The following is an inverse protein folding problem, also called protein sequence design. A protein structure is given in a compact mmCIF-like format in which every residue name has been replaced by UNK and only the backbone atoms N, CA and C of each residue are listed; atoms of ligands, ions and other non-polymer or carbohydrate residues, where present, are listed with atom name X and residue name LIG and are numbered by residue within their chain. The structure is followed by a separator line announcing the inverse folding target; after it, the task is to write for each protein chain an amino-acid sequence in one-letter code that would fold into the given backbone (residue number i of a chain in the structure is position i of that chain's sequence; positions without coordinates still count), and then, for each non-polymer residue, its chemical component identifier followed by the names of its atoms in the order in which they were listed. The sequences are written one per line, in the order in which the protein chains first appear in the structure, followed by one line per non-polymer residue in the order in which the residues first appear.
data_IF_534532567105
#
_entry.id   IF_534532567105
#
_cell.length_a   1.000
_cell.length_b   1.000
_cell.length_c   1.000
_cell.angle_alpha   90.00
_cell.angle_beta   90.00
_cell.angle_gamma   90.00
#
_symmetry.space_group_name_H-M   'P 1'
#
loop_
_entity.id
_entity.type
_entity.pdbx_description
1 polymer ?
#
# COMPACT_ATOMS: atom_id res chain seq x y z
N UNK A 1 -44.32 12.92 13.82
CA UNK A 1 -43.32 13.09 12.60
C UNK A 1 -44.38 12.39 11.18
N UNK A 2 -44.10 13.36 10.26
CA UNK A 2 -44.36 13.01 8.61
C UNK A 2 -44.33 11.22 8.82
N UNK A 3 -44.71 10.70 7.77
CA UNK A 3 -44.18 9.51 7.06
C UNK A 3 -42.56 9.59 6.58
N UNK A 4 -42.69 10.97 6.12
CA UNK A 4 -41.47 11.31 5.19
C UNK A 4 -40.45 11.41 6.14
N UNK A 5 -40.53 12.29 7.42
CA UNK A 5 -39.59 12.26 8.01
C UNK A 5 -38.87 11.01 8.99
N UNK A 6 -39.68 9.87 9.47
CA UNK A 6 -39.56 8.76 9.53
C UNK A 6 -38.61 7.70 8.30
N UNK A 7 -39.27 7.95 7.30
CA UNK A 7 -38.31 7.25 6.64
C UNK A 7 -37.07 7.89 5.88
N UNK A 8 -36.74 9.18 5.96
CA UNK A 8 -35.64 9.86 6.07
C UNK A 8 -34.87 9.67 7.04
N UNK A 9 -35.09 9.05 8.22
CA UNK A 9 -34.63 9.03 10.12
C UNK A 9 -34.13 7.40 9.13
N UNK A 10 -34.80 6.69 8.77
CA UNK A 10 -34.59 5.05 8.99
C UNK A 10 -33.30 5.08 7.30
N UNK A 11 -34.06 5.75 6.00
CA UNK A 11 -32.40 6.06 5.90
C UNK A 11 -31.02 6.33 5.97
N UNK A 12 -31.32 7.21 6.84
CA UNK A 12 -29.97 7.78 7.17
C UNK A 12 -29.21 6.72 8.42
N UNK A 13 -30.05 6.31 9.18
CA UNK A 13 -29.56 5.34 9.97
C UNK A 13 -29.15 4.06 9.48
N UNK A 14 -29.99 3.84 8.13
CA UNK A 14 -29.36 2.26 7.46
C UNK A 14 -27.63 2.90 6.93
N UNK A 15 -27.56 3.80 6.15
CA UNK A 15 -26.22 4.60 5.51
C UNK A 15 -25.28 4.50 6.77
N UNK A 16 -25.65 5.19 8.11
CA UNK A 16 -24.76 5.11 9.33
C UNK A 16 -24.30 3.76 9.75
N UNK A 17 -24.94 2.97 9.45
CA UNK A 17 -24.73 1.18 9.69
C UNK A 17 -23.87 0.42 8.58
N UNK A 18 -24.19 0.49 6.84
CA UNK A 18 -23.49 -0.11 6.16
C UNK A 18 -22.06 0.82 5.63
N UNK A 19 -22.10 2.20 5.46
CA UNK A 19 -20.98 2.41 5.04
C UNK A 19 -19.47 2.75 6.03
N UNK A 20 -19.30 2.23 7.17
CA UNK A 20 -18.50 1.72 7.63
C UNK A 20 -18.09 0.64 7.41
N UNK A 21 -18.74 -0.69 7.07
CA UNK A 21 -18.10 -1.87 6.63
C UNK A 21 -17.73 -1.94 5.17
N UNK A 22 -18.27 -0.93 3.99
CA UNK A 22 -18.13 -0.68 3.06
C UNK A 22 -16.79 0.12 2.65
N UNK A 23 -16.52 0.96 3.80
CA UNK A 23 -14.85 1.63 3.82
C UNK A 23 -13.93 -0.02 4.64
N UNK A 24 -14.28 -0.18 5.35
CA UNK A 24 -13.70 -1.75 5.75
C UNK A 24 -13.04 -2.33 4.48
N UNK A 25 -14.13 -3.23 3.65
CA UNK A 25 -14.18 -4.00 2.71
C UNK A 25 -12.84 -3.21 1.69
N UNK A 26 -12.85 -1.95 1.23
CA UNK A 26 -12.53 -1.62 0.47
C UNK A 26 -11.25 -1.34 0.98
N UNK A 27 -11.07 -0.86 1.94
CA UNK A 27 -9.75 -0.57 2.96
C UNK A 27 -8.94 -2.22 2.87
N UNK A 28 -9.44 -3.36 2.97
CA UNK A 28 -8.90 -4.55 2.58
C UNK A 28 -8.36 -4.77 1.27
N UNK A 29 -9.23 -4.54 0.53
CA UNK A 29 -8.59 -5.11 -1.28
C UNK A 29 -7.58 -4.26 -1.52
N UNK A 30 -7.38 -2.26 -0.86
CA UNK A 30 -6.56 -1.50 -1.38
C UNK A 30 -5.28 -2.12 -0.71
N UNK A 31 -5.24 -2.62 0.47
CA UNK A 31 -4.27 -3.51 1.35
C UNK A 31 -3.89 -4.62 0.60
N UNK A 32 -4.58 -5.65 0.02
CA UNK A 32 -3.81 -6.72 -0.57
C UNK A 32 -3.57 -5.81 -2.18
N UNK A 33 -3.96 -5.33 -2.41
CA UNK A 33 -3.23 -4.72 -4.08
C UNK A 33 -2.25 -4.06 -3.29
N UNK A 34 -1.61 -2.99 -2.80
CA UNK A 34 -0.80 -2.58 -2.48
C UNK A 34 0.75 -3.58 -1.89
N UNK A 35 0.23 -4.46 -0.90
CA UNK A 35 1.07 -5.42 -0.69
C UNK A 35 1.56 -6.65 -2.08
N UNK A 36 0.76 -6.81 -3.24
CA UNK A 36 1.23 -7.52 -4.10
C UNK A 36 1.62 -6.66 -4.96
N UNK A 37 1.73 -5.69 -4.99
CA UNK A 37 2.15 -4.22 -5.98
C UNK A 37 3.76 -4.37 -5.22
N UNK A 38 3.79 -4.09 -3.93
CA UNK A 38 5.18 -4.25 -3.20
C UNK A 38 6.02 -5.78 -3.92
N UNK A 39 5.50 -6.47 -3.44
CA UNK A 39 6.10 -7.94 -3.67
C UNK A 39 6.78 -8.50 -5.59
N UNK A 40 5.72 -7.77 -6.29
CA UNK A 40 5.74 -7.13 -7.95
C UNK A 40 6.66 -6.62 -8.27
N UNK A 41 7.34 -5.45 -7.07
CA UNK A 41 8.33 -4.62 -7.67
C UNK A 41 9.37 -4.70 -7.09
N UNK A 42 9.74 -5.39 -6.22
CA UNK A 42 10.31 -6.23 -5.16
C UNK A 42 10.86 -7.70 -6.40
N UNK A 43 10.13 -8.21 -6.94
CA UNK A 43 10.37 -8.91 -7.87
C UNK A 43 11.33 -8.30 -9.22
N UNK A 44 11.07 -7.57 -9.86
CA UNK A 44 10.95 -7.02 -10.83
C UNK A 44 12.60 -5.94 -10.09
N UNK A 45 12.48 -5.64 -9.16
CA UNK A 45 14.25 -4.99 -8.75
C UNK A 45 15.24 -6.07 -8.62
N UNK A 46 15.04 -7.29 -8.28
CA UNK A 46 15.72 -8.21 -7.80
C UNK A 46 15.83 -9.15 -9.34
N UNK A 47 15.48 -9.10 -10.16
CA UNK A 47 15.48 -9.87 -11.41
C UNK A 47 16.18 -9.06 -12.39
N UNK A 48 16.14 -7.35 -12.29
CA UNK A 48 17.04 -6.44 -13.07
C UNK A 48 18.42 -6.33 -12.70
N UNK A 49 18.76 -6.75 -11.14
CA UNK A 49 19.30 -6.78 -10.41
C UNK A 49 20.81 -8.06 -10.77
N UNK A 50 19.88 -9.26 -10.81
CA UNK A 50 20.73 -10.12 -10.94
C UNK A 50 20.99 -10.54 -13.02
N UNK A 51 19.95 -9.56 -13.12
CA UNK A 51 20.16 -9.55 -14.79
C UNK A 51 21.68 -8.55 -14.96
N UNK A 52 21.65 -7.32 -14.79
CA UNK A 52 22.36 -6.47 -14.71
C UNK A 52 23.74 -7.12 -14.29
N UNK A 53 24.04 -7.73 -13.30
CA UNK A 53 24.82 -8.49 -12.40
C UNK A 53 25.58 -9.21 -13.36
N UNK A 54 24.84 -10.29 -14.18
CA UNK A 54 25.09 -11.31 -14.91
C UNK A 54 25.79 -10.78 -16.31
N UNK A 55 24.97 -9.47 -16.56
CA UNK A 55 25.75 -8.64 -18.03
C UNK A 55 26.88 -7.82 -17.06
N UNK A 56 27.03 -7.43 -16.83
CA UNK A 56 28.04 -6.75 -15.79
C UNK A 56 29.42 -7.59 -16.19
N UNK A 57 29.07 -8.65 -15.52
CA UNK A 57 30.51 -10.06 -15.38
C UNK A 57 30.69 -10.39 -16.61
N UNK A 58 29.84 -10.57 -17.55
CA UNK A 58 29.56 -11.11 -19.02
C UNK A 58 30.60 -9.79 -19.66
N UNK A 59 30.88 -8.89 -19.07
CA UNK A 59 31.44 -6.88 -19.87
C UNK A 59 32.76 -6.95 -19.08
N UNK A 60 32.95 -7.42 -18.25
CA UNK A 60 34.21 -7.73 -17.50
C UNK A 60 35.66 -8.30 -18.45
N UNK A 61 35.99 -7.97 -19.11
CA UNK A 61 37.35 -8.40 -19.69
C UNK A 61 38.62 -8.05 -19.71
N UNK A 62 38.36 -7.03 -19.20
CA UNK A 62 40.28 -6.55 -18.83
C UNK A 62 40.22 -5.68 -17.61
N UNK A 63 41.29 -5.64 -16.81
CA UNK A 63 41.29 -4.93 -15.50
C UNK A 63 40.85 -3.45 -15.43
N UNK A 64 40.69 -2.83 -16.80
CA UNK A 64 40.10 -1.23 -16.83
C UNK A 64 38.40 -1.39 -16.58
N UNK A 65 37.82 -2.80 -16.86
CA UNK A 65 36.47 -3.05 -16.85
C UNK A 65 35.87 -2.52 -15.09
N UNK A 66 36.74 -2.88 -14.35
CA UNK A 66 36.33 -2.60 -12.79
C UNK A 66 35.73 -1.79 -12.35
N UNK A 67 36.13 -0.31 -12.76
CA UNK A 67 35.31 1.19 -12.20
C UNK A 67 34.39 1.30 -12.79
N UNK A 68 33.85 0.94 -14.41
CA UNK A 68 32.53 0.77 -14.68
C UNK A 68 31.71 -0.04 -14.22
N UNK A 69 32.46 -1.35 -13.82
CA UNK A 69 31.13 -2.17 -12.34
C UNK A 69 31.14 -1.60 -11.63
N UNK A 70 31.72 -0.99 -10.88
CA UNK A 70 31.74 -0.54 -9.56
C UNK A 70 30.82 0.84 -9.66
N UNK A 71 30.60 1.90 -10.79
CA UNK A 71 29.56 3.11 -11.09
C UNK A 71 28.23 2.55 -10.96
N UNK A 72 28.38 0.82 -11.66
CA UNK A 72 27.06 0.74 -12.42
C UNK A 72 26.67 -0.50 -11.02
N UNK A 73 27.15 -0.94 -9.76
CA UNK A 73 27.04 -1.35 -8.56
C UNK A 73 26.20 0.01 -7.79
N UNK A 74 26.73 0.99 -7.58
CA UNK A 74 26.23 2.06 -7.01
C UNK A 74 24.61 2.10 -7.69
N UNK A 75 25.01 2.98 -8.48
CA UNK A 75 23.29 3.04 -9.75
C UNK A 75 22.38 2.19 -9.04
N UNK A 76 22.51 0.83 -8.93
CA UNK A 76 21.83 0.10 -8.34
C UNK A 76 21.25 -0.40 -6.73
N UNK A 77 22.53 0.24 -6.75
CA UNK A 77 22.04 0.69 -4.86
C UNK A 77 21.43 1.90 -4.43
N UNK A 78 21.43 2.45 -5.08
CA UNK A 78 20.54 4.16 -5.24
C UNK A 78 19.45 3.31 -5.64
N UNK A 79 18.87 2.80 -6.72
CA UNK A 79 17.61 2.60 -6.98
C UNK A 79 16.87 1.44 -6.27
N UNK A 80 17.32 0.46 -5.51
CA UNK A 80 16.94 -0.27 -4.56
C UNK A 80 16.69 0.42 -3.16
N UNK A 81 17.49 1.81 -2.99
CA UNK A 81 17.01 2.45 -1.56
C UNK A 81 16.09 3.24 -1.96
N UNK A 82 16.31 4.08 -3.05
CA UNK A 82 15.00 4.73 -3.59
C UNK A 82 13.17 4.09 -3.85
N UNK A 83 13.56 2.76 -3.97
CA UNK A 83 12.35 2.16 -4.17
C UNK A 83 11.87 1.38 -2.74
N UNK A 84 12.73 1.19 -1.89
CA UNK A 84 12.26 1.18 -0.34
C UNK A 84 11.85 2.26 0.36
N UNK A 85 12.49 3.23 -0.04
CA UNK A 85 11.71 4.82 0.69
C UNK A 85 9.98 4.80 0.41
N UNK A 86 9.97 4.12 -1.40
CA UNK A 86 8.94 4.50 -1.64
C UNK A 86 7.88 3.13 -1.10
N UNK A 87 8.40 2.40 -1.07
CA UNK A 87 7.29 1.19 -0.16
C UNK A 87 7.14 1.06 1.29
N UNK A 88 8.51 1.74 1.93
CA UNK A 88 8.14 2.54 3.51
C UNK A 88 7.08 3.57 3.45
N UNK A 89 7.04 4.58 2.31
CA UNK A 89 6.10 5.70 2.17
C UNK A 89 4.66 4.79 1.77
N UNK A 90 4.66 3.96 1.03
CA UNK A 90 3.26 3.43 0.94
C UNK A 90 2.43 2.59 2.06
N UNK A 91 3.24 1.52 2.68
CA UNK A 91 3.05 0.80 4.07
C UNK A 91 2.67 1.79 5.34
N UNK A 92 3.90 2.91 5.09
CA UNK A 92 2.94 4.05 6.21
C UNK A 92 1.64 4.39 6.34
N UNK A 93 1.39 4.57 4.77
CA UNK A 93 0.26 5.20 4.58
C UNK A 93 -0.92 4.22 5.07
N UNK A 94 -0.75 2.71 4.30
CA UNK A 94 -1.59 1.89 4.84
C UNK A 94 -1.91 1.54 5.62
N UNK A 95 -1.34 2.04 7.06
CA UNK A 95 -1.33 1.98 8.24
C UNK A 95 -2.08 2.49 8.97
N UNK A 96 -2.09 4.20 8.13
CA UNK A 96 -2.70 5.58 8.53
C UNK A 96 -4.09 5.20 8.12
N UNK A 97 -4.31 4.69 7.07
CA UNK A 97 -5.77 4.69 6.71
C UNK A 97 -6.57 3.55 7.21
N UNK A 98 -5.59 1.92 7.47
CA UNK A 98 -6.16 1.39 8.60
C UNK A 98 -6.44 1.35 9.51
N UNK A 99 -5.53 2.42 10.50
CA UNK A 99 -5.95 2.77 11.45
C UNK A 99 -7.45 3.94 11.86
N UNK A 100 -7.50 4.60 10.42
CA UNK A 100 -8.64 5.64 10.45
C UNK A 100 -9.71 4.97 10.39
N UNK A 101 -9.76 4.05 9.69
CA UNK A 101 -10.98 3.37 9.15
C UNK A 101 -11.60 1.89 10.59
N UNK A 102 -10.52 1.40 11.13
CA UNK A 102 -11.13 1.12 12.35
C UNK A 102 -11.46 2.05 13.61
N UNK A 103 -10.96 2.90 13.35
CA UNK A 103 -11.38 4.47 14.57
C UNK A 103 -12.79 4.90 14.33
N UNK A 104 -13.13 4.65 12.69
CA UNK A 104 -14.45 5.00 12.10
C UNK A 104 -16.02 3.85 12.63
N UNK A 105 -15.01 2.57 12.16
CA UNK A 105 -16.18 1.36 12.89
C UNK A 105 -16.21 1.04 14.00
N UNK A 106 -15.43 1.90 14.61
CA UNK A 106 -15.54 1.36 16.74
C UNK A 106 -16.37 2.76 16.72
N UNK A 107 -16.45 3.85 16.43
CA UNK A 107 -17.05 5.29 16.87
C UNK A 107 -18.56 4.73 16.27
N UNK A 108 -18.55 4.28 15.07
CA UNK A 108 -20.00 3.87 14.32
C UNK A 108 -20.82 2.87 15.43
N UNK A 109 -19.68 1.22 16.02
CA UNK A 109 -20.58 0.86 16.79
C UNK A 109 -21.05 1.56 18.08
N UNK A 110 -20.08 2.20 18.25
CA UNK A 110 -20.72 2.77 20.20
C UNK A 110 -21.73 3.59 19.76
N UNK A 111 -22.01 4.48 18.50
CA UNK A 111 -22.91 5.38 18.21
C UNK A 111 -24.56 4.22 18.17
N UNK A 112 -24.00 3.58 17.31
CA UNK A 112 -25.07 2.37 17.13
C UNK A 112 -25.88 1.69 18.97
N UNK A 113 -24.63 1.43 19.36
CA UNK A 113 -24.94 0.63 20.83
C UNK A 113 -25.53 1.45 21.88
N UNK A 114 -25.38 2.90 21.65
CA UNK A 114 -26.33 4.06 22.99
C UNK A 114 -27.65 4.36 21.71
N UNK A 115 -27.87 4.42 20.94
CA UNK A 115 -29.02 4.70 20.38
C UNK A 115 -29.88 2.91 20.06
N UNK A 116 -29.43 2.22 20.31
CA UNK A 116 -30.52 0.89 20.57
C UNK A 116 -31.10 0.57 22.27
#
# INVERSE_FOLDING_TARGET
MSTQETFKAFTSQLESVTNPFYNFNQLVTKNIETLTKIQLDSLQAYSALGNESLQSLASLKQPQDIPAYGSKQMEVASKISQQLMEDSQKLTQLGQDFKSAADELTASAVKTAKSA
#
